data_IF_632230389723
#
_entry.id   IF_632230389723
#
_cell.length_a   1.000
_cell.length_b   1.000
_cell.length_c   1.000
_cell.angle_alpha   90.00
_cell.angle_beta   90.00
_cell.angle_gamma   90.00
#
_symmetry.space_group_name_H-M   'P 1'
#
loop_
_entity.id
_entity.type
_entity.pdbx_description
1 polymer ?
#
# COMPACT_ATOMS: atom_id res chain seq x y z
N UNK A 1 1.72 21.41 -1.64
CA UNK A 1 2.87 21.48 -0.24
C UNK A 1 2.57 23.28 0.30
N UNK A 2 1.94 24.36 -0.45
CA UNK A 2 1.14 25.25 -0.27
C UNK A 2 -0.29 25.07 0.39
N UNK A 3 -0.65 25.89 1.50
CA UNK A 3 -2.16 25.61 2.21
C UNK A 3 -2.66 26.22 1.35
N UNK A 4 -2.28 27.84 1.43
CA UNK A 4 -2.54 29.02 0.69
C UNK A 4 -3.91 28.47 -0.95
N UNK A 5 -2.67 27.70 -1.97
CA UNK A 5 -2.85 27.30 -3.21
C UNK A 5 -4.38 26.60 -2.83
N UNK A 6 -3.88 25.08 -1.54
CA UNK A 6 -4.62 24.14 -1.66
C UNK A 6 -6.15 24.72 -0.69
N UNK A 7 -6.55 25.42 -0.12
CA UNK A 7 -7.39 26.39 0.06
C UNK A 7 -8.93 26.40 -1.14
N UNK A 8 -8.18 26.94 -2.65
CA UNK A 8 -8.74 27.19 -3.60
C UNK A 8 -9.36 26.05 -3.88
N UNK A 9 -8.45 24.71 -3.61
CA UNK A 9 -9.12 23.26 -4.87
C UNK A 9 -10.14 23.04 -3.87
N UNK A 10 -10.48 21.48 -4.33
CA UNK A 10 -11.48 21.49 -3.66
C UNK A 10 -11.21 20.41 -2.58
N UNK A 11 -10.17 20.07 -1.75
CA UNK A 11 -9.78 19.32 -0.79
C UNK A 11 -9.58 20.31 0.11
N UNK A 12 -9.65 22.04 0.30
CA UNK A 12 -9.48 22.94 0.65
C UNK A 12 -8.19 22.81 1.94
N UNK A 13 -7.59 21.71 1.60
CA UNK A 13 -6.74 21.87 2.32
C UNK A 13 -5.25 21.04 1.96
N UNK A 14 -3.65 20.61 2.62
CA UNK A 14 -3.12 19.90 1.89
C UNK A 14 -3.70 18.65 2.12
N UNK A 15 -2.85 17.31 0.66
CA UNK A 15 -3.13 15.95 1.08
C UNK A 15 -1.90 15.76 0.67
N UNK A 16 -1.65 14.42 0.84
CA UNK A 16 -0.41 13.55 1.17
C UNK A 16 -0.37 13.27 -0.60
N UNK A 17 0.64 13.01 -1.41
CA UNK A 17 0.75 11.99 -2.34
C UNK A 17 0.37 10.55 -2.61
N UNK A 18 -0.94 9.87 -2.96
CA UNK A 18 -0.86 8.84 -3.02
C UNK A 18 0.36 8.08 -2.76
N UNK A 19 1.20 8.11 -3.59
CA UNK A 19 2.31 7.71 -3.49
C UNK A 19 2.88 7.02 -2.44
N UNK A 20 2.96 8.12 -1.10
CA UNK A 20 3.56 7.87 0.20
C UNK A 20 2.89 6.79 0.79
N UNK A 21 1.16 6.36 0.37
CA UNK A 21 0.55 5.41 0.86
C UNK A 21 1.25 4.09 0.56
N UNK A 22 1.49 4.25 -0.84
CA UNK A 22 2.46 3.00 -1.39
C UNK A 22 3.44 2.31 -0.91
N UNK A 23 4.36 3.49 -0.35
CA UNK A 23 5.55 3.22 0.39
C UNK A 23 5.40 2.55 1.70
N UNK A 24 4.37 3.01 2.26
CA UNK A 24 4.38 2.19 3.66
C UNK A 24 3.70 0.55 2.90
N UNK A 25 2.76 0.34 2.02
CA UNK A 25 2.48 -0.99 1.46
C UNK A 25 4.13 -1.81 1.59
N UNK A 26 4.78 -0.91 0.56
CA UNK A 26 5.92 -1.40 0.83
C UNK A 26 6.61 -2.29 2.50
N UNK A 27 6.72 -1.05 3.01
CA UNK A 27 7.26 -1.10 4.30
C UNK A 27 6.23 -2.85 4.88
N UNK A 28 5.13 -3.02 4.92
CA UNK A 28 4.22 -3.66 5.65
C UNK A 28 4.89 -5.05 5.23
N UNK A 29 4.90 -5.12 3.43
CA UNK A 29 5.77 -6.22 3.15
C UNK A 29 6.72 -6.88 3.32
N UNK A 30 7.86 -5.73 3.35
CA UNK A 30 9.11 -6.34 3.69
C UNK A 30 9.63 -6.59 4.96
N UNK A 31 8.75 -5.95 6.26
CA UNK A 31 8.34 -6.53 7.64
C UNK A 31 7.65 -7.55 7.90
N UNK A 32 6.59 -8.56 7.35
CA UNK A 32 6.40 -9.31 7.54
C UNK A 32 6.37 -10.44 6.17
N UNK A 33 6.83 -10.23 5.44
CA UNK A 33 6.58 -11.72 4.53
C UNK A 33 7.52 -12.70 4.60
N UNK A 34 6.81 -14.19 4.72
CA UNK A 34 7.63 -15.70 5.10
C UNK A 34 8.83 -15.56 3.98
N UNK A 35 9.69 -15.58 4.29
CA UNK A 35 11.12 -15.74 4.18
C UNK A 35 11.45 -14.50 2.77
N UNK A 36 12.01 -13.39 4.25
CA UNK A 36 12.19 -12.13 3.95
C UNK A 36 13.15 -11.98 3.20
N UNK A 37 14.72 -12.84 3.49
CA UNK A 37 16.07 -13.29 2.84
C UNK A 37 15.41 -13.11 1.56
N UNK A 38 14.54 -13.53 1.09
CA UNK A 38 14.35 -13.89 -0.27
C UNK A 38 13.26 -13.43 -1.27
N UNK A 39 12.11 -12.38 -0.58
CA UNK A 39 10.94 -11.85 -0.91
C UNK A 39 11.86 -10.56 -2.21
N UNK A 40 10.98 -10.84 -3.31
CA UNK A 40 11.52 -9.47 -4.25
C UNK A 40 10.36 -9.47 -4.71
N UNK A 41 9.59 -7.80 -4.43
CA UNK A 41 8.31 -7.32 -4.67
C UNK A 41 8.11 -7.12 -6.01
N UNK A 42 7.16 -7.82 -6.86
CA UNK A 42 7.32 -7.53 -8.32
C UNK A 42 6.45 -6.52 -8.52
N UNK A 43 5.54 -6.57 -8.66
CA UNK A 43 4.31 -5.92 -8.92
C UNK A 43 3.14 -4.94 -8.42
N UNK A 44 3.04 -4.08 -8.27
CA UNK A 44 1.63 -3.21 -7.62
C UNK A 44 0.78 -2.59 -8.33
N UNK A 45 -0.64 -3.02 -7.76
CA UNK A 45 -1.93 -2.27 -8.62
C UNK A 45 -2.09 -1.09 -7.52
N UNK A 46 -2.59 -0.43 -7.79
CA UNK A 46 -2.93 0.84 -7.25
C UNK A 46 -4.51 1.64 -7.68
N UNK A 47 -5.16 1.71 -6.44
CA UNK A 47 -6.44 2.61 -7.09
C UNK A 47 -6.54 3.83 -5.52
N UNK A 48 -6.07 5.20 -5.63
CA UNK A 48 -6.58 5.81 -4.86
C UNK A 48 -7.78 6.56 -4.21
N UNK A 49 -8.56 5.41 -3.23
CA UNK A 49 -10.06 5.97 -3.07
C UNK A 49 -10.54 7.31 -2.41
N UNK A 50 -9.70 7.84 -1.47
CA UNK A 50 -9.80 8.60 -0.99
C UNK A 50 -8.60 9.61 -0.17
N UNK A 51 -8.39 11.56 -0.42
CA UNK A 51 -7.27 11.61 -0.43
C UNK A 51 -7.02 11.31 1.32
N UNK A 52 -5.52 11.30 1.72
CA UNK A 52 -4.88 11.63 2.97
C UNK A 52 -4.50 12.84 3.30
N UNK A 53 -5.19 13.07 4.39
CA UNK A 53 -4.36 14.70 5.34
C UNK A 53 -3.52 14.80 6.14
N UNK A 54 -2.63 15.47 6.29
CA UNK A 54 -1.85 15.84 7.44
C UNK A 54 -2.71 15.45 8.53
N UNK A 55 -1.61 14.52 9.01
CA UNK A 55 -2.01 14.00 11.09
C UNK A 55 -3.08 12.91 10.81
N UNK A 56 -3.66 11.96 9.66
CA UNK A 56 -4.31 11.38 9.43
C UNK A 56 -3.04 10.01 9.95
N UNK A 57 -3.97 9.25 11.18
CA UNK A 57 -2.73 7.60 10.86
C UNK A 57 -3.02 6.21 10.16
N UNK A 58 -2.22 6.31 9.54
CA UNK A 58 -2.62 5.25 8.51
C UNK A 58 -2.63 3.41 9.32
N UNK A 59 -3.58 2.88 8.83
CA UNK A 59 -3.11 1.46 8.94
C UNK A 59 -2.93 0.82 7.70
N UNK A 60 -1.82 -0.15 7.27
CA UNK A 60 -1.86 -1.02 6.70
C UNK A 60 -1.83 -2.28 6.68
N UNK A 61 -2.64 -2.71 5.70
CA UNK A 61 -2.90 -3.97 5.70
C UNK A 61 -3.07 -4.97 4.91
N UNK A 62 -1.38 -5.81 4.40
CA UNK A 62 -1.40 -6.70 3.06
C UNK A 62 -2.52 -8.58 3.60
N UNK A 63 -3.04 -8.95 3.37
CA UNK A 63 -4.13 -9.90 3.09
C UNK A 63 -3.37 -10.71 1.90
N UNK A 64 -2.90 -12.37 2.59
CA UNK A 64 -2.67 -13.20 1.17
C UNK A 64 -3.79 -13.93 0.56
N UNK A 65 -3.44 -13.64 -0.73
CA UNK A 65 -4.80 -14.13 -1.68
C UNK A 65 -4.95 -15.22 -2.22
N UNK A 66 -3.60 -15.23 -2.61
CA UNK A 66 -3.02 -16.64 -3.45
C UNK A 66 -1.72 -17.32 -3.43
N UNK A 67 -1.42 -18.74 -3.97
CA UNK A 67 -0.21 -19.04 -3.60
C UNK A 67 -0.25 -19.46 -4.95
N UNK A 68 0.62 -19.02 -6.38
CA UNK A 68 0.82 -19.57 -7.22
C UNK A 68 2.43 -20.00 -7.14
N UNK A 69 2.52 -21.70 -7.28
CA UNK A 69 3.58 -22.16 -7.22
C UNK A 69 4.20 -22.33 -9.19
N UNK A 70 5.45 -21.51 -8.83
CA UNK A 70 6.39 -21.78 -10.05
C UNK A 70 7.65 -22.90 -9.94
N UNK A 71 8.10 -23.49 -10.67
CA UNK A 71 9.44 -24.44 -10.96
C UNK A 71 10.66 -24.00 -9.85
N UNK A 72 10.84 -23.09 -9.48
CA UNK A 72 12.06 -22.37 -8.14
C UNK A 72 11.91 -21.68 -7.58
N UNK A 73 9.98 -20.97 -7.43
CA UNK A 73 10.28 -19.97 -6.49
C UNK A 73 8.61 -19.83 -6.33
N UNK A 74 7.74 -18.95 -5.19
CA UNK A 74 6.08 -19.39 -5.59
C UNK A 74 5.85 -17.75 -5.21
N UNK A 75 5.35 -17.23 -6.13
CA UNK A 75 4.57 -15.68 -6.19
C UNK A 75 3.38 -15.50 -5.33
N UNK A 76 3.42 -15.09 -4.23
CA UNK A 76 2.48 -14.69 -3.27
C UNK A 76 1.75 -13.72 -3.43
N UNK A 77 0.10 -13.36 -3.94
CA UNK A 77 -0.44 -12.90 -4.68
C UNK A 77 -1.15 -12.34 -2.91
N UNK A 78 -1.20 -10.44 -2.99
CA UNK A 78 -1.86 -9.96 -1.64
C UNK A 78 -2.62 -8.99 -1.89
N UNK A 79 -3.81 -9.49 -1.38
CA UNK A 79 -4.66 -7.93 -1.32
C UNK A 79 -4.56 -6.97 -0.32
N UNK A 80 -3.75 -5.73 -0.81
CA UNK A 80 -3.47 -4.25 0.11
C UNK A 80 -4.44 -3.38 0.01
N UNK A 81 -4.81 -2.97 1.43
CA UNK A 81 -5.20 -1.70 2.15
C UNK A 81 -4.86 -1.13 2.72
N UNK A 82 -5.16 0.04 2.68
CA UNK A 82 -4.49 1.40 3.59
C UNK A 82 -6.18 1.92 4.21
N UNK A 83 -5.91 2.11 5.47
CA UNK A 83 -7.55 2.82 6.02
C UNK A 83 -6.83 3.96 6.76
N UNK A 84 -7.50 5.46 7.19
CA UNK A 84 -7.62 6.12 7.96
C UNK A 84 -7.75 5.54 9.33
N UNK A 85 -7.85 6.60 10.59
CA UNK A 85 -7.84 6.31 12.12
C UNK A 85 -9.97 6.01 12.44
N UNK A 86 -10.47 6.43 10.99
CA UNK A 86 -11.60 6.15 10.83
C UNK A 86 -12.01 5.25 10.44
N UNK A 87 -11.06 3.91 9.90
CA UNK A 87 -11.41 2.85 9.11
C UNK A 87 -11.57 3.20 7.89
N UNK A 88 -11.79 4.35 7.18
CA UNK A 88 -11.85 4.51 5.26
C UNK A 88 -10.75 4.58 4.67
N UNK A 89 -11.31 3.41 3.62
CA UNK A 89 -10.47 3.05 3.08
C UNK A 89 -9.77 4.15 1.90
N UNK A 90 -8.95 4.21 1.84
CA UNK A 90 -7.64 5.45 1.47
C UNK A 90 -6.85 5.11 -0.30
N UNK A 91 -6.34 3.96 0.04
CA UNK A 91 -5.95 3.05 -1.00
C UNK A 91 -5.93 1.62 -1.13
N UNK A 92 -6.26 1.30 -2.13
CA UNK A 92 -6.77 -0.58 -2.04
C UNK A 92 -6.01 -0.85 -3.53
N UNK A 93 -5.67 -2.36 -3.51
CA UNK A 93 -5.23 -2.52 -4.62
C UNK A 93 -4.16 -4.11 -4.40
N UNK A 94 -3.56 -4.90 -4.94
CA UNK A 94 -2.64 -5.87 -5.09
C UNK A 94 -1.87 -5.96 -5.28
N UNK A 95 -0.77 -6.76 -4.46
CA UNK A 95 0.75 -6.82 -4.27
C UNK A 95 1.16 -8.46 -4.60
N UNK A 96 1.86 -8.43 -5.50
CA UNK A 96 2.36 -9.87 -5.91
C UNK A 96 4.35 -9.32 -5.72
N UNK A 97 4.66 -10.76 -4.49
CA UNK A 97 5.66 -10.76 -4.09
C UNK A 97 6.05 -12.10 -4.43
N UNK A 98 7.79 -12.34 -5.06
CA UNK A 98 8.10 -13.66 -5.17
C UNK A 98 9.09 -14.07 -3.93
N UNK A 99 8.53 -15.37 -3.51
CA UNK A 99 9.33 -15.81 -2.79
C UNK A 99 9.77 -17.37 -3.12
N UNK A 100 11.39 -17.70 -2.78
CA UNK A 100 11.88 -18.75 -2.79
C UNK A 100 12.00 -19.56 -1.64
N UNK A 101 11.48 -20.81 -1.36
CA UNK A 101 11.49 -21.87 -0.61
C UNK A 101 13.24 -21.54 0.10
#
# INVERSE_FOLDING_TARGET
MDEEFAKKTQFKHRIAHGMITAAFISTCLAEHIPGQESCIYLDQSLKFVKPVYLNDVLTVKCTITEFIPKKKFTIVVYDTTVTNQDNVVVTSGQAQCMATK
#
